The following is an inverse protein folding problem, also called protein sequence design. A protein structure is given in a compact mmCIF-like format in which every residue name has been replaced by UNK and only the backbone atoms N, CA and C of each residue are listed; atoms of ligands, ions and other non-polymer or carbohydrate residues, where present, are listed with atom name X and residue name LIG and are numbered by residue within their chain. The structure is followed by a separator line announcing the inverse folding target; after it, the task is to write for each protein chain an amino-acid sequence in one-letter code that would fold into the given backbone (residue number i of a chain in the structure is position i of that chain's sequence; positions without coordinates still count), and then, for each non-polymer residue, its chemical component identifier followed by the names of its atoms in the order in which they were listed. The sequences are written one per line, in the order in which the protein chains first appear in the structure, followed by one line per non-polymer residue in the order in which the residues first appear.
data_IF_299902615047
#
_entry.id   IF_299902615047
#
_cell.length_a   1.000
_cell.length_b   1.000
_cell.length_c   1.000
_cell.angle_alpha   90.00
_cell.angle_beta   90.00
_cell.angle_gamma   90.00
#
_symmetry.space_group_name_H-M   'P 1'
#
loop_
_entity.id
_entity.type
_entity.pdbx_description
1 polymer ?
#
# COMPACT_ATOMS: atom_id res chain seq x y z
N UNK A 1 -13.85 11.01 17.96
CA UNK A 1 -13.70 12.07 16.58
C UNK A 1 -13.94 12.81 16.09
N UNK A 2 -14.95 13.81 15.87
CA UNK A 2 -15.55 14.16 15.04
C UNK A 2 -15.12 14.59 13.69
N UNK A 3 -14.63 14.37 13.44
CA UNK A 3 -13.97 15.16 11.79
C UNK A 3 -13.88 13.87 11.04
N UNK A 4 -14.67 13.87 9.86
CA UNK A 4 -14.80 12.85 9.02
C UNK A 4 -13.64 12.48 8.00
N UNK A 5 -12.82 13.11 7.85
CA UNK A 5 -11.36 13.03 6.85
C UNK A 5 -10.14 12.19 7.68
N UNK A 6 -10.15 11.10 6.83
CA UNK A 6 -9.27 10.31 7.43
C UNK A 6 -7.91 10.33 6.44
N UNK A 7 -8.05 11.44 5.34
CA UNK A 7 -6.70 11.39 4.40
C UNK A 7 -5.40 12.11 5.27
N UNK A 8 -5.83 12.58 6.29
CA UNK A 8 -4.27 13.22 7.41
C UNK A 8 -3.81 11.84 7.60
N UNK A 9 -4.16 10.80 8.27
CA UNK A 9 -3.84 9.60 8.53
C UNK A 9 -3.13 8.66 7.62
N UNK A 10 -3.92 8.67 6.27
CA UNK A 10 -3.18 8.21 5.11
C UNK A 10 -2.03 9.23 4.87
N UNK A 11 -2.29 10.07 4.56
CA UNK A 11 -0.76 10.79 4.13
C UNK A 11 0.42 10.39 4.97
N UNK A 12 0.20 10.58 6.34
CA UNK A 12 1.31 10.13 7.23
C UNK A 12 1.40 9.01 7.51
N UNK A 13 0.84 7.96 7.23
CA UNK A 13 1.24 6.43 6.74
C UNK A 13 2.23 6.73 5.55
N UNK A 14 2.05 7.39 4.59
CA UNK A 14 2.47 7.19 3.44
C UNK A 14 3.72 7.78 3.44
N UNK A 15 4.56 9.11 4.37
CA UNK A 15 5.45 9.47 4.63
C UNK A 15 6.37 8.41 5.31
N UNK A 16 6.42 7.38 5.37
CA UNK A 16 6.85 6.21 6.00
C UNK A 16 7.56 5.67 4.47
N UNK A 17 7.13 5.44 3.90
CA UNK A 17 7.34 4.88 2.40
C UNK A 17 8.45 6.08 1.69
N UNK A 18 8.24 7.34 2.01
CA UNK A 18 9.13 8.26 1.46
C UNK A 18 10.35 8.25 1.38
N UNK A 19 11.44 8.40 0.24
CA UNK A 19 12.70 8.29 -0.08
C UNK A 19 13.12 6.67 0.26
N UNK A 20 12.54 5.52 -0.04
CA UNK A 20 12.74 4.24 0.33
C UNK A 20 13.23 3.78 -0.92
N UNK A 21 14.29 3.18 -1.06
CA UNK A 21 14.69 2.77 -2.39
C UNK A 21 14.76 1.25 -2.73
N UNK A 22 14.13 0.62 -1.47
CA UNK A 22 14.05 -0.90 -1.54
C UNK A 22 12.27 -1.54 -1.70
N UNK A 23 11.96 -0.71 -2.02
CA UNK A 23 10.37 -0.45 -1.80
C UNK A 23 9.80 0.08 -3.24
N UNK A 24 8.76 -0.39 -3.87
CA UNK A 24 7.96 0.53 -4.81
C UNK A 24 6.63 0.39 -4.14
N UNK A 25 5.51 1.83 -4.31
CA UNK A 25 4.10 1.54 -4.02
C UNK A 25 3.74 2.32 -4.79
N UNK A 26 1.95 2.32 -4.68
CA UNK A 26 1.18 2.81 -5.46
C UNK A 26 -0.14 3.38 -4.37
N UNK A 27 -0.28 4.66 -4.62
CA UNK A 27 -1.80 4.75 -3.66
C UNK A 27 -2.77 4.71 -4.54
N UNK A 28 -3.66 4.10 -4.35
CA UNK A 28 -5.29 4.03 -4.69
C UNK A 28 -6.29 4.47 -3.93
N UNK A 29 -7.67 4.74 -4.45
CA UNK A 29 -8.80 5.54 -4.02
C UNK A 29 -9.32 4.33 -2.51
N UNK A 30 -8.90 3.41 -2.68
CA UNK A 30 -9.17 1.88 -1.47
C UNK A 30 -7.91 1.59 -0.53
N UNK A 31 -6.55 2.22 -0.86
CA UNK A 31 -5.66 1.36 0.02
C UNK A 31 -4.11 1.76 -0.91
N UNK A 32 -2.98 1.29 -0.46
CA UNK A 32 -1.92 1.61 -1.13
C UNK A 32 -0.97 -0.49 -1.58
N UNK A 33 -0.74 -0.06 -2.62
CA UNK A 33 -0.08 -1.56 -3.32
C UNK A 33 1.50 -1.14 -2.59
N UNK A 34 1.72 -1.75 -2.27
CA UNK A 34 3.41 -2.30 -1.48
C UNK A 34 3.75 -3.24 -2.68
N UNK A 35 5.05 -3.35 -3.06
CA UNK A 35 5.86 -4.29 -4.05
C UNK A 35 7.21 -4.09 -2.97
N UNK A 36 7.80 -5.31 -2.79
CA UNK A 36 8.93 -6.03 -2.03
C UNK A 36 9.25 -6.76 -1.57
N UNK A 37 10.29 -7.37 -1.02
CA UNK A 37 10.74 -8.51 0.13
C UNK A 37 9.33 -8.60 1.04
N UNK A 38 9.06 -10.05 1.44
CA UNK A 38 8.18 -9.59 2.35
C UNK A 38 8.72 -9.35 3.92
N UNK A 39 9.38 -9.63 4.15
CA UNK A 39 10.11 -8.55 5.31
C UNK A 39 10.23 -7.56 5.90
N UNK A 40 10.51 -6.83 4.08
CA UNK A 40 10.19 -5.22 4.60
C UNK A 40 8.81 -5.03 4.71
N UNK A 41 7.88 -5.46 3.82
CA UNK A 41 6.57 -5.36 4.22
C UNK A 41 6.13 -5.24 5.51
N UNK A 42 6.28 -6.55 5.88
CA UNK A 42 5.52 -6.95 7.13
C UNK A 42 6.24 -5.83 8.15
N UNK A 43 7.54 -5.13 8.27
CA UNK A 43 8.30 -4.20 8.92
C UNK A 43 7.48 -2.83 8.62
N UNK A 44 7.32 -2.41 7.20
CA UNK A 44 6.36 -1.55 7.06
C UNK A 44 5.03 -1.25 7.54
N UNK A 45 4.80 -2.42 6.96
CA UNK A 45 2.91 -2.73 7.82
C UNK A 45 3.06 -2.27 9.71
N UNK A 46 3.79 -2.47 9.83
CA UNK A 46 3.55 -2.24 11.13
C UNK A 46 4.00 -1.04 12.04
N UNK A 47 4.90 -0.09 11.09
CA UNK A 47 5.37 1.35 11.21
C UNK A 47 4.22 2.03 10.90
N UNK A 48 3.63 1.49 10.07
CA UNK A 48 2.18 2.16 9.64
C UNK A 48 1.17 1.84 10.41
N UNK A 49 1.05 0.91 10.65
CA UNK A 49 -0.17 0.72 11.55
C UNK A 49 0.04 1.27 13.09
N UNK A 50 1.37 1.98 13.09
CA UNK A 50 1.43 2.79 14.77
C UNK A 50 1.03 4.51 14.48
N UNK A 51 1.36 4.99 13.19
CA UNK A 51 0.86 6.29 12.91
C UNK A 51 -0.41 6.34 13.17
N UNK A 52 -1.48 6.15 13.31
CA UNK A 52 -2.82 6.80 13.68
C UNK A 52 -2.97 6.72 15.24
N UNK A 53 -2.16 5.88 16.11
CA UNK A 53 -2.04 5.84 17.59
C UNK A 53 -1.49 6.92 17.83
N UNK A 54 -0.14 7.58 17.12
CA UNK A 54 0.83 8.73 17.66
C UNK A 54 -0.24 10.00 17.10
N UNK A 55 -1.10 9.97 16.15
CA UNK A 55 -1.94 10.71 16.25
C UNK A 55 -3.31 10.37 16.48
N UNK A 56 -3.38 10.16 17.83
CA UNK A 56 -4.50 10.49 18.78
C UNK A 56 -5.67 9.34 18.23
N UNK A 57 -5.45 8.55 17.34
CA UNK A 57 -6.81 7.01 17.16
C UNK A 57 -6.64 6.52 18.30
N UNK A 58 -7.84 6.14 18.43
CA UNK A 58 -7.88 5.21 19.88
C UNK A 58 -8.34 3.52 19.52
N UNK A 59 -8.36 3.07 18.18
CA UNK A 59 -8.29 2.34 17.49
C UNK A 59 -7.52 2.00 16.17
N UNK A 60 -7.41 1.29 15.66
CA UNK A 60 -6.66 1.16 14.47
C UNK A 60 -7.34 -0.52 13.95
N UNK A 61 -7.61 -0.53 12.29
CA UNK A 61 -7.71 -1.72 11.82
C UNK A 61 -7.09 -1.90 10.36
N UNK A 62 -5.93 -2.22 10.13
CA UNK A 62 -5.08 -2.54 9.29
C UNK A 62 -5.52 -3.99 8.62
N UNK A 63 -5.76 -3.89 7.11
CA UNK A 63 -6.01 -5.33 5.96
C UNK A 63 -4.68 -5.26 5.36
N UNK A 64 -3.98 -6.47 5.61
CA UNK A 64 -3.15 -6.66 4.52
C UNK A 64 -3.36 -7.85 3.87
N UNK A 65 -3.38 -7.74 2.34
CA UNK A 65 -2.99 -9.15 1.33
C UNK A 65 -1.89 -9.05 0.91
N UNK A 66 -1.18 -10.40 1.02
CA UNK A 66 -0.19 -10.58 0.46
C UNK A 66 -0.15 -11.42 -1.11
N UNK A 67 0.18 -11.39 -2.09
CA UNK A 67 0.17 -11.67 -2.98
C UNK A 67 1.90 -12.05 -3.80
N UNK A 68 2.07 -13.10 -2.96
CA UNK A 68 4.06 -14.09 -3.35
C UNK A 68 3.68 -15.15 -4.82
N UNK A 69 4.41 -14.95 -5.35
CA UNK A 69 4.70 -16.41 -6.29
C UNK A 69 6.13 -16.48 -6.27
N UNK A 70 6.44 -17.97 -6.35
CA UNK A 70 8.00 -18.38 -6.41
C UNK A 70 8.03 -19.01 -7.80
N UNK A 71 7.06 -19.31 -8.53
CA UNK A 71 7.22 -19.47 -9.81
C UNK A 71 8.24 -18.77 -10.87
N UNK A 72 7.57 -17.61 -10.92
CA UNK A 72 8.21 -16.35 -11.62
C UNK A 72 7.80 -15.14 -11.26
N UNK A 73 8.61 -14.19 -11.37
CA UNK A 73 8.94 -12.59 -10.77
C UNK A 73 7.00 -12.21 -11.58
N UNK A 74 6.88 -11.32 -10.93
CA UNK A 74 5.71 -10.53 -10.93
C UNK A 74 5.58 -9.27 -10.13
N UNK A 75 5.49 -7.69 -10.92
CA UNK A 75 4.98 -6.81 -10.41
C UNK A 75 3.88 -6.41 -10.57
N UNK A 76 3.26 -5.07 -9.74
CA UNK A 76 2.07 -4.72 -9.56
C UNK A 76 1.41 -3.88 -10.96
N UNK A 77 2.66 -3.10 -11.76
CA UNK A 77 2.62 -2.69 -13.24
C UNK A 77 2.51 -4.31 -13.99
N UNK A 78 3.14 -4.97 -14.08
CA UNK A 78 3.04 -6.05 -15.10
C UNK A 78 1.26 -7.16 -14.99
N UNK A 79 0.97 -7.02 -13.80
CA UNK A 79 -0.52 -6.94 -13.28
C UNK A 79 -1.28 -6.80 -14.08
N UNK A 80 -1.38 -5.15 -13.80
CA UNK A 80 -2.60 -4.00 -14.79
C UNK A 80 -2.07 -4.08 -15.95
N UNK A 81 -1.00 -4.67 -16.56
CA UNK A 81 -0.45 -4.56 -18.24
C UNK A 81 -0.92 -5.80 -18.70
N UNK A 82 -1.16 -6.78 -17.87
CA UNK A 82 -1.49 -8.13 -18.39
C UNK A 82 -2.82 -7.90 -18.24
N UNK A 83 -3.69 -7.28 -17.96
CA UNK A 83 -5.06 -7.16 -18.05
C UNK A 83 -5.46 -5.98 -18.81
N UNK A 84 -4.88 -4.89 -19.29
CA UNK A 84 -4.67 -4.23 -19.96
C UNK A 84 -4.93 -4.39 -21.31
N UNK A 85 -3.64 -5.68 -21.65
CA UNK A 85 -3.60 -6.37 -23.08
C UNK A 85 -4.44 -7.36 -23.31
N UNK A 86 -5.56 -7.67 -22.54
CA UNK A 86 -6.82 -7.99 -22.87
C UNK A 86 -7.92 -7.48 -22.54
N UNK A 87 -7.87 -5.90 -22.26
CA UNK A 87 -8.61 -5.38 -22.39
C UNK A 87 -8.48 -3.83 -22.91
N UNK A 88 -8.84 -3.92 -24.19
CA UNK A 88 -7.78 -2.59 -24.76
C UNK A 88 -8.89 -1.47 -24.69
N UNK A 89 -10.11 -1.69 -24.50
CA UNK A 89 -11.10 -0.69 -24.16
C UNK A 89 -10.95 0.33 -22.71
N UNK A 90 -10.34 -0.60 -21.71
CA UNK A 90 -10.18 0.12 -20.42
C UNK A 90 -9.10 1.57 -20.51
N UNK A 91 -9.37 2.32 -20.06
CA UNK A 91 -8.45 3.80 -19.92
C UNK A 91 -8.43 3.67 -18.56
N UNK A 92 -7.15 3.60 -18.47
CA UNK A 92 -6.24 3.79 -16.97
C UNK A 92 -5.80 5.39 -16.76
#
# INVERSE_FOLDING_TARGET
TGDAGLSHYIAACLEILEGRQDLSYQLTPMGTVIEGSLDKILEITRQMHEVPFDRGASRVVTSLKIDERRDKPSTMVGKVESVLKLRPSIKT
#
